data_IF_560339932054
#
_entry.id   IF_560339932054
#
_cell.length_a   1.000
_cell.length_b   1.000
_cell.length_c   1.000
_cell.angle_alpha   90.00
_cell.angle_beta   90.00
_cell.angle_gamma   90.00
#
_symmetry.space_group_name_H-M   'P 1'
#
loop_
_entity.id
_entity.type
_entity.pdbx_description
1 polymer ?
#
# COMPACT_ATOMS: atom_id res chain seq x y z
N UNK A 1 -42.60 -7.01 -15.15
CA UNK A 1 -41.48 -7.53 -14.22
C UNK A 1 -40.12 -7.17 -14.77
N UNK A 2 -39.71 -5.87 -15.03
CA UNK A 2 -38.20 -5.47 -15.67
C UNK A 2 -37.26 -5.99 -15.14
N UNK A 3 -36.38 -7.15 -15.78
CA UNK A 3 -35.32 -7.14 -15.80
C UNK A 3 -34.15 -6.51 -15.92
N UNK A 4 -33.75 -5.92 -14.90
CA UNK A 4 -33.12 -4.51 -14.39
C UNK A 4 -31.71 -5.73 -14.36
N UNK A 5 -31.11 -5.70 -15.83
CA UNK A 5 -29.94 -6.71 -15.63
C UNK A 5 -28.67 -5.00 -14.87
N UNK A 6 -28.06 -5.58 -13.81
CA UNK A 6 -26.89 -4.66 -13.33
C UNK A 6 -26.07 -4.67 -14.20
N UNK A 7 -25.61 -4.11 -14.71
CA UNK A 7 -24.03 -4.22 -15.49
C UNK A 7 -23.13 -3.90 -14.44
N UNK A 8 -22.47 -5.28 -14.03
CA UNK A 8 -21.46 -5.09 -13.06
C UNK A 8 -20.16 -4.25 -13.55
N UNK A 9 -20.35 -2.94 -12.73
CA UNK A 9 -19.45 -2.09 -13.09
C UNK A 9 -17.78 -2.64 -13.41
N UNK A 10 -17.15 -3.06 -14.14
CA UNK A 10 -15.33 -3.37 -14.83
C UNK A 10 -14.33 -2.94 -13.70
N UNK A 11 -14.73 -2.01 -13.26
CA UNK A 11 -14.22 -1.24 -11.88
C UNK A 11 -14.06 -1.68 -11.09
N UNK A 12 -15.42 -2.34 -10.49
CA UNK A 12 -15.99 -2.97 -9.28
C UNK A 12 -15.30 -4.06 -9.24
N UNK A 13 -14.87 -5.08 -10.37
CA UNK A 13 -14.92 -6.27 -10.61
C UNK A 13 -13.12 -6.03 -10.20
N UNK A 14 -12.71 -5.54 -10.78
CA UNK A 14 -11.35 -4.91 -10.67
C UNK A 14 -10.94 -4.45 -9.86
N UNK A 15 -11.51 -3.89 -8.24
CA UNK A 15 -11.57 -3.69 -7.00
C UNK A 15 -11.52 -4.83 -6.30
N UNK A 16 -12.53 -5.87 -6.56
CA UNK A 16 -12.60 -6.81 -6.04
C UNK A 16 -11.41 -8.19 -6.00
N UNK A 17 -10.87 -7.93 -7.64
CA UNK A 17 -9.53 -8.96 -7.95
C UNK A 17 -8.48 -8.15 -6.91
N UNK A 18 -8.35 -6.84 -7.22
CA UNK A 18 -7.16 -6.34 -6.48
C UNK A 18 -6.89 -6.55 -4.63
N UNK A 19 -8.07 -5.98 -4.33
CA UNK A 19 -8.49 -6.15 -3.05
C UNK A 19 -8.05 -7.69 -1.98
N UNK A 20 -8.43 -8.67 -3.11
CA UNK A 20 -8.20 -10.08 -3.39
C UNK A 20 -6.50 -10.77 -3.20
N UNK A 21 -6.34 -9.98 -3.96
CA UNK A 21 -4.35 -9.79 -4.55
C UNK A 21 -3.89 -9.70 -3.25
N UNK A 22 -4.20 -8.82 -2.74
CA UNK A 22 -3.45 -7.84 -1.57
C UNK A 22 -3.44 -8.54 -0.38
N UNK A 23 -5.15 -9.39 -0.27
CA UNK A 23 -5.03 -10.58 1.09
C UNK A 23 -3.82 -11.35 1.02
N UNK A 24 -4.07 -11.96 -0.47
CA UNK A 24 -3.31 -13.53 -0.79
C UNK A 24 -1.51 -12.71 -0.33
N UNK A 25 -1.53 -11.69 -0.73
CA UNK A 25 -0.07 -11.18 -0.91
C UNK A 25 0.39 -11.53 0.44
N UNK A 26 -0.45 -10.61 1.43
CA UNK A 26 -0.07 -10.23 2.88
C UNK A 26 -0.16 -11.52 3.49
N UNK A 27 -0.90 -12.60 3.46
CA UNK A 27 -1.00 -14.00 3.52
C UNK A 27 0.56 -15.02 3.51
N UNK A 28 0.79 -14.82 2.18
CA UNK A 28 1.93 -15.67 1.48
C UNK A 28 3.07 -14.52 2.40
N UNK A 29 3.23 -13.42 2.58
CA UNK A 29 4.11 -12.57 2.86
C UNK A 29 4.04 -12.37 4.45
N UNK A 30 3.67 -13.72 4.95
CA UNK A 30 3.98 -13.38 6.66
C UNK A 30 5.21 -14.11 6.74
N UNK A 31 6.16 -14.34 6.35
CA UNK A 31 7.72 -14.35 6.44
C UNK A 31 8.38 -13.49 7.06
N UNK A 32 8.75 -14.02 8.38
CA UNK A 32 9.41 -12.71 8.85
C UNK A 32 10.59 -12.18 8.43
N UNK A 33 10.41 -11.10 8.57
CA UNK A 33 12.13 -10.32 8.27
C UNK A 33 12.69 -9.51 9.27
N UNK A 34 13.80 -9.57 9.68
CA UNK A 34 14.73 -8.94 10.50
C UNK A 34 15.38 -8.14 9.97
N UNK A 35 14.95 -6.41 10.51
CA UNK A 35 15.17 -5.19 9.95
C UNK A 35 16.55 -4.62 11.02
N UNK A 36 17.54 -4.51 10.76
CA UNK A 36 18.41 -4.23 11.60
C UNK A 36 18.57 -2.72 11.44
N UNK A 37 18.58 -2.30 12.39
CA UNK A 37 18.30 -0.53 12.85
C UNK A 37 19.69 -0.02 13.29
N UNK A 38 20.24 1.52 13.63
CA UNK A 38 21.16 1.46 13.73
C UNK A 38 21.74 1.39 15.39
N UNK A 39 20.27 1.04 16.07
CA UNK A 39 20.83 0.65 17.41
C UNK A 39 19.72 -0.44 18.16
N UNK A 40 19.36 -1.30 17.38
CA UNK A 40 18.76 -2.92 17.68
C UNK A 40 18.30 -3.17 16.39
N UNK A 41 17.49 -4.40 16.55
CA UNK A 41 16.75 -5.46 15.12
C UNK A 41 16.05 -5.39 15.56
N UNK A 42 14.85 -5.96 14.95
CA UNK A 42 13.20 -5.95 15.15
C UNK A 42 12.73 -6.68 13.73
N UNK A 43 11.81 -7.91 13.95
CA UNK A 43 11.65 -9.20 13.03
C UNK A 43 9.96 -8.72 13.16
N UNK A 44 9.70 -7.91 12.06
CA UNK A 44 8.08 -8.23 11.42
C UNK A 44 7.99 -9.00 10.03
N UNK A 45 6.49 -9.07 9.97
CA UNK A 45 6.28 -9.52 8.47
C UNK A 45 7.01 -8.40 7.40
N UNK A 46 7.47 -9.39 6.00
CA UNK A 46 7.68 -8.65 5.38
C UNK A 46 6.85 -7.86 4.55
N UNK A 47 5.73 -8.65 4.49
CA UNK A 47 4.25 -7.28 4.19
C UNK A 47 4.26 -6.16 4.70
N UNK A 48 4.59 -5.61 6.12
CA UNK A 48 4.76 -4.90 6.86
C UNK A 48 5.41 -3.81 6.40
N UNK A 49 6.88 -4.54 6.42
CA UNK A 49 7.86 -3.66 6.00
C UNK A 49 7.19 -2.67 4.23
N UNK A 50 7.21 -3.59 3.50
CA UNK A 50 6.20 -3.11 2.00
C UNK A 50 4.99 -1.86 2.47
N UNK A 51 4.08 -2.21 3.45
CA UNK A 51 3.18 -0.99 3.49
C UNK A 51 3.94 0.05 3.95
N UNK A 52 4.43 -0.02 4.97
CA UNK A 52 5.03 1.32 6.13
C UNK A 52 6.04 2.03 4.76
N UNK A 53 6.98 1.17 4.00
CA UNK A 53 7.84 2.14 2.88
C UNK A 53 7.02 2.83 1.76
N UNK A 54 5.95 2.43 1.78
CA UNK A 54 4.81 2.71 0.71
C UNK A 54 4.53 4.12 1.12
N UNK A 55 3.49 4.31 2.37
CA UNK A 55 3.13 4.89 2.90
C UNK A 55 4.26 6.31 3.39
N UNK A 56 5.30 5.98 3.79
CA UNK A 56 6.88 6.45 4.18
C UNK A 56 7.12 7.36 2.35
N UNK A 57 7.10 6.79 1.08
CA UNK A 57 7.46 7.31 -0.03
C UNK A 57 6.46 8.03 -0.34
N UNK A 58 5.50 7.85 0.15
CA UNK A 58 4.35 8.63 -0.47
C UNK A 58 3.76 10.04 0.46
N UNK A 59 4.22 9.76 1.64
CA UNK A 59 4.26 11.07 2.49
C UNK A 59 5.34 11.72 2.03
N UNK A 60 6.69 10.91 2.05
CA UNK A 60 8.07 11.97 1.22
C UNK A 60 7.29 12.91 0.13
N UNK A 61 6.72 12.10 -1.09
CA UNK A 61 6.90 12.56 -2.13
C UNK A 61 5.11 13.67 -1.93
N UNK A 62 4.53 13.90 -1.06
CA UNK A 62 3.81 14.75 -0.76
C UNK A 62 4.46 16.27 -0.01
N UNK A 63 4.85 15.82 1.07
CA UNK A 63 5.43 16.56 1.73
C UNK A 63 6.94 17.03 1.55
N UNK A 64 7.69 17.03 0.75
CA UNK A 64 8.90 17.42 -0.12
C UNK A 64 8.47 18.75 -1.66
N UNK A 65 7.38 18.42 -2.37
CA UNK A 65 7.22 19.15 -2.80
C UNK A 65 6.49 20.74 -2.25
N UNK A 66 6.04 20.59 -1.29
CA UNK A 66 5.78 22.16 -0.27
C UNK A 66 6.66 22.61 0.28
N UNK A 67 7.40 21.96 0.70
CA UNK A 67 8.92 22.41 1.15
C UNK A 67 9.48 23.81 0.58
N UNK A 68 10.11 22.68 -1.03
CA UNK A 68 10.62 23.11 -2.18
C UNK A 68 9.94 24.30 -2.56
N UNK A 69 8.86 24.49 -2.72
CA UNK A 69 7.67 25.91 -3.01
C UNK A 69 7.95 26.84 -2.31
N UNK A 70 8.52 26.63 -0.90
CA UNK A 70 9.14 28.00 -0.50
C UNK A 70 10.50 29.23 -0.33
N UNK A 71 11.37 28.01 -1.35
CA UNK A 71 12.44 28.47 -1.78
C UNK A 71 13.01 29.26 -2.34
N UNK A 72 11.95 29.89 -3.48
CA UNK A 72 11.77 30.23 -4.57
C UNK A 72 10.84 31.92 -4.55
N UNK A 73 10.97 32.22 -3.48
CA UNK A 73 10.45 33.86 -2.95
C UNK A 73 11.65 34.16 -2.51
#
# INVERSE_FOLDING_TARGET
>A
MENESKKISIKLIVNIILIALIILFMVFNRQHVTIHFLFGQMSIPLFMVIAISAILGWLAGFIIPKFRSKTKK
#
